data_IF_740672914436
#
_entry.id   IF_740672914436
#
_cell.length_a   1.000
_cell.length_b   1.000
_cell.length_c   1.000
_cell.angle_alpha   90.00
_cell.angle_beta   90.00
_cell.angle_gamma   90.00
#
_symmetry.space_group_name_H-M   'P 1'
#
loop_
_entity.id
_entity.type
_entity.pdbx_description
1 polymer ?
#
# COMPACT_ATOMS: atom_id res chain seq x y z
N UNK A 1 -5.09 15.83 -9.42
CA UNK A 1 -4.05 15.23 -9.84
C UNK A 1 -3.40 14.05 -10.11
N UNK A 2 -2.91 13.74 -11.42
CA UNK A 2 -2.69 12.22 -11.89
C UNK A 2 -1.39 12.11 -11.31
N UNK A 3 -1.07 10.78 -10.48
CA UNK A 3 0.37 10.47 -9.92
C UNK A 3 1.00 9.52 -11.70
N UNK A 4 1.91 10.27 -11.19
CA UNK A 4 2.82 9.35 -12.95
C UNK A 4 3.10 7.99 -12.62
N UNK A 5 3.07 7.46 -13.77
CA UNK A 5 3.31 6.25 -13.92
C UNK A 5 4.60 5.63 -14.69
N UNK A 6 5.57 5.14 -14.19
CA UNK A 6 6.42 4.34 -14.77
C UNK A 6 6.16 3.37 -15.70
N UNK A 7 5.70 3.24 -17.22
CA UNK A 7 5.01 2.30 -18.10
C UNK A 7 5.98 0.95 -18.24
N UNK A 8 7.00 1.49 -17.66
CA UNK A 8 8.10 -0.08 -17.84
C UNK A 8 7.96 -0.78 -17.07
N UNK A 9 7.36 -0.48 -15.88
CA UNK A 9 6.64 -1.55 -14.69
C UNK A 9 5.42 -2.80 -14.75
N UNK A 10 4.98 -2.38 -15.34
CA UNK A 10 3.41 -2.26 -15.90
C UNK A 10 3.62 -4.11 -16.10
N UNK A 11 4.77 -4.65 -16.87
CA UNK A 11 4.98 -6.52 -16.91
C UNK A 11 5.39 -6.87 -15.29
N UNK A 12 5.83 -6.13 -14.37
CA UNK A 12 6.59 -6.53 -13.34
C UNK A 12 4.90 -6.27 -12.28
N UNK A 13 4.72 -5.36 -12.55
CA UNK A 13 2.95 -5.51 -11.53
C UNK A 13 2.00 -6.26 -11.93
N UNK A 14 1.88 -6.51 -13.43
CA UNK A 14 1.21 -7.64 -13.39
C UNK A 14 1.53 -8.94 -13.29
N UNK A 15 3.24 -9.47 -12.97
CA UNK A 15 3.66 -10.54 -12.69
C UNK A 15 3.38 -10.39 -10.89
N UNK A 16 3.44 -9.63 -10.35
CA UNK A 16 3.27 -9.80 -9.06
C UNK A 16 1.58 -9.74 -8.51
N UNK A 17 1.01 -9.28 -9.42
CA UNK A 17 -0.47 -9.12 -9.31
C UNK A 17 -0.97 -10.78 -8.98
N UNK A 18 -0.31 -11.83 -9.81
CA UNK A 18 -0.67 -13.14 -10.23
C UNK A 18 0.29 -13.76 -8.81
N UNK A 19 1.61 -13.38 -8.76
CA UNK A 19 2.07 -14.15 -7.98
C UNK A 19 1.95 -13.29 -6.26
N UNK A 20 0.61 -13.15 -6.12
CA UNK A 20 0.86 -12.23 -4.30
C UNK A 20 1.44 -13.43 -3.32
N UNK A 21 2.12 -12.54 -2.20
CA UNK A 21 2.62 -13.61 -1.31
C UNK A 21 1.14 -14.13 -0.72
N UNK A 22 1.27 -15.16 0.28
CA UNK A 22 0.35 -15.79 1.40
C UNK A 22 -0.15 -14.47 2.23
N UNK A 23 0.52 -13.82 2.66
CA UNK A 23 -0.18 -12.76 3.98
C UNK A 23 -0.62 -11.59 2.80
N UNK A 24 -0.08 -11.12 1.69
CA UNK A 24 -0.88 -10.74 0.82
C UNK A 24 -2.45 -10.83 0.37
N UNK A 25 -1.95 -11.85 -0.04
CA UNK A 25 -3.58 -13.07 -0.29
C UNK A 25 -4.63 -12.49 0.72
N UNK A 26 -4.07 -13.63 2.16
CA UNK A 26 -4.78 -12.84 3.10
C UNK A 26 -5.53 -12.23 3.56
N UNK A 27 -4.46 -10.99 3.00
CA UNK A 27 -5.27 -9.47 3.83
C UNK A 27 -6.14 -8.89 2.19
N UNK A 28 -5.94 -9.45 1.09
CA UNK A 28 -7.03 -9.14 -0.07
C UNK A 28 -8.17 -9.98 0.30
N UNK A 29 -8.35 -11.12 0.27
CA UNK A 29 -8.91 -11.58 0.34
C UNK A 29 -10.42 -11.89 1.56
N UNK A 30 -9.66 -11.34 2.84
CA UNK A 30 -9.96 -11.26 3.81
C UNK A 30 -10.87 -9.67 3.92
N UNK A 31 -9.95 -8.70 3.30
CA UNK A 31 -10.51 -7.52 3.95
C UNK A 31 -10.49 -6.42 2.84
N UNK A 32 -9.61 -6.40 2.10
CA UNK A 32 -9.25 -5.50 1.14
C UNK A 32 -10.29 -5.38 0.09
N UNK A 33 -10.50 -6.49 -0.59
CA UNK A 33 -11.06 -6.57 -2.13
C UNK A 33 -12.62 -6.11 -1.55
N UNK A 34 -13.23 -6.42 -0.56
CA UNK A 34 -14.20 -6.58 -0.02
C UNK A 34 -14.64 -4.89 0.85
N UNK A 35 -13.63 -4.38 0.44
CA UNK A 35 -13.85 -3.04 1.27
C UNK A 35 -14.34 -1.85 0.58
N UNK A 36 -15.33 -1.03 1.00
CA UNK A 36 -16.34 -0.60 0.41
C UNK A 36 -15.98 0.79 -0.79
N UNK A 37 -14.46 1.25 -0.14
CA UNK A 37 -14.12 2.09 -0.76
C UNK A 37 -12.78 1.16 -1.82
N UNK A 38 -12.73 1.33 -2.95
CA UNK A 38 -11.67 0.71 -4.30
C UNK A 38 -10.30 0.22 -3.36
N UNK A 39 -10.15 -0.07 -3.30
CA UNK A 39 -8.31 -0.53 -2.94
C UNK A 39 -7.81 -1.42 -4.17
N UNK A 40 -6.72 -1.05 -5.03
CA UNK A 40 -6.20 -1.79 -6.26
C UNK A 40 -4.85 -2.53 -5.60
N UNK A 41 -4.35 -3.33 -5.91
CA UNK A 41 -3.15 -4.40 -5.67
C UNK A 41 -1.89 -3.87 -6.50
N UNK A 42 -0.90 -4.15 -6.20
CA UNK A 42 0.25 -4.08 -7.27
C UNK A 42 0.19 -2.84 -8.13
N UNK A 43 -0.16 -1.68 -7.42
CA UNK A 43 -0.03 -0.62 -8.41
C UNK A 43 1.36 0.23 -8.17
N UNK A 44 1.34 0.99 -9.51
CA UNK A 44 2.52 1.64 -9.95
C UNK A 44 2.31 3.35 -9.27
N UNK A 45 3.16 3.51 -8.71
CA UNK A 45 2.89 5.32 -7.99
C UNK A 45 4.94 5.97 -8.65
N UNK A 46 4.88 6.21 -9.45
CA UNK A 46 6.14 6.80 -9.90
C UNK A 46 6.99 5.70 -10.60
N UNK A 47 7.69 5.05 -10.06
CA UNK A 47 8.60 4.15 -10.66
C UNK A 47 8.51 2.83 -9.71
N UNK A 48 7.66 2.86 -8.09
CA UNK A 48 7.51 2.15 -7.34
C UNK A 48 6.13 1.32 -8.04
N UNK A 49 6.35 -0.26 -7.39
CA UNK A 49 5.12 -0.95 -7.37
C UNK A 49 4.98 -1.08 -5.92
N UNK A 50 3.71 -0.62 -5.65
CA UNK A 50 3.10 -0.67 -4.41
C UNK A 50 2.31 -1.63 -4.01
N UNK A 51 2.54 -2.21 -2.64
CA UNK A 51 1.41 -3.79 -2.77
C UNK A 51 0.25 -3.60 -3.07
N UNK A 52 -0.87 -2.45 -2.18
CA UNK A 52 -2.10 -1.71 -2.39
C UNK A 52 -2.04 -0.52 -2.46
N UNK A 53 -3.20 -0.01 -2.79
CA UNK A 53 -3.33 1.31 -3.47
C UNK A 53 -4.69 2.14 -3.46
N UNK A 54 -5.16 2.80 -2.31
CA UNK A 54 -6.21 3.31 -1.95
C UNK A 54 -6.58 4.55 -2.70
N UNK A 55 -6.58 5.18 -4.38
CA UNK A 55 -6.64 5.76 -4.55
C UNK A 55 -7.84 7.33 -4.12
N UNK A 56 -9.20 6.52 -3.61
CA UNK A 56 -9.52 7.44 -2.88
C UNK A 56 -9.15 9.09 -1.67
N UNK A 57 -8.42 7.87 -0.96
CA UNK A 57 -7.73 8.23 0.15
C UNK A 57 -6.26 8.79 0.10
N UNK A 58 -5.86 8.34 -1.45
CA UNK A 58 -4.31 8.23 -1.21
C UNK A 58 -3.77 7.94 0.07
N UNK A 59 -3.88 6.56 -0.19
CA UNK A 59 -3.23 5.78 0.97
C UNK A 59 -2.48 4.40 0.42
N UNK A 60 -1.15 4.07 0.98
CA UNK A 60 -0.36 2.92 0.33
C UNK A 60 -0.28 2.26 1.32
N UNK A 61 -0.59 0.71 1.22
CA UNK A 61 -0.83 -0.50 2.17
C UNK A 61 0.78 -0.99 1.46
N UNK A 62 1.10 -1.33 2.55
CA UNK A 62 2.56 -2.13 2.35
C UNK A 62 2.92 -3.12 3.11
N UNK A 63 3.18 -4.81 2.80
CA UNK A 63 2.82 -5.62 3.81
C UNK A 63 5.11 -5.78 3.75
N UNK A 64 5.65 -6.12 5.09
CA UNK A 64 7.19 -5.98 5.03
C UNK A 64 7.36 -7.38 5.68
N UNK A 65 8.45 -8.05 4.69
CA UNK A 65 8.82 -9.28 5.32
C UNK A 65 9.74 -9.16 6.41
N UNK A 66 10.06 -10.20 6.87
CA UNK A 66 11.65 -9.77 7.87
C UNK A 66 12.63 -10.29 7.74
N UNK A 67 13.02 -9.55 6.44
CA UNK A 67 14.22 -9.61 5.88
C UNK A 67 15.08 -7.86 5.53
N UNK A 68 14.61 -7.09 6.53
CA UNK A 68 14.87 -5.57 6.80
C UNK A 68 15.43 -5.13 8.13
N UNK A 69 15.76 -5.96 8.27
CA UNK A 69 16.51 -5.55 10.14
C UNK A 69 18.17 -5.05 10.03
N UNK A 70 18.68 -4.80 8.92
CA UNK A 70 20.14 -4.02 8.76
C UNK A 70 19.68 -2.85 8.89
N UNK A 71 20.69 -2.32 9.35
CA UNK A 71 20.93 -0.47 9.04
C UNK A 71 20.64 -0.01 7.77
N UNK A 72 20.93 -0.65 6.73
CA UNK A 72 20.79 -0.34 5.07
C UNK A 72 19.64 -0.29 4.81
N UNK A 73 19.31 -1.97 5.31
CA UNK A 73 18.02 -2.14 4.93
C UNK A 73 16.48 -1.10 5.19
N UNK A 74 16.61 -0.46 6.69
CA UNK A 74 16.22 0.07 7.13
C UNK A 74 16.31 1.91 6.34
N UNK A 75 17.77 2.03 6.53
CA UNK A 75 17.65 3.32 5.66
C UNK A 75 16.68 3.33 4.00
N UNK A 76 17.38 2.22 3.18
CA UNK A 76 16.31 2.17 2.14
C UNK A 76 14.78 2.40 2.61
N UNK A 77 14.50 1.35 3.19
CA UNK A 77 13.19 1.82 3.54
C UNK A 77 12.49 2.87 3.58
N UNK A 78 12.75 3.55 4.12
CA UNK A 78 12.77 5.26 4.74
C UNK A 78 12.94 6.49 3.50
N UNK A 79 13.71 6.01 3.01
CA UNK A 79 14.09 6.72 1.52
C UNK A 79 12.87 6.39 0.15
N UNK A 80 12.45 5.36 0.32
CA UNK A 80 11.39 4.33 -0.59
C UNK A 80 10.46 5.06 -0.08
N UNK A 81 10.05 4.90 0.89
CA UNK A 81 8.68 5.50 1.63
C UNK A 81 8.74 7.26 1.67
N UNK A 82 9.64 7.95 1.68
CA UNK A 82 9.78 9.36 1.11
C UNK A 82 9.29 9.62 0.26
N UNK A 83 10.34 9.02 -1.07
CA UNK A 83 10.02 9.52 -2.50
C UNK A 83 8.53 8.88 -3.07
N UNK A 84 7.85 8.16 -2.38
CA UNK A 84 6.03 7.33 -2.41
C UNK A 84 5.44 8.35 -2.18
N UNK A 85 5.87 9.04 -0.93
CA UNK A 85 4.80 9.90 0.26
C UNK A 85 4.88 11.32 -0.78
N UNK A 86 6.16 11.52 -1.53
CA UNK A 86 6.62 13.40 -2.29
C UNK A 86 5.09 12.97 -3.53
N UNK A 87 4.80 12.25 -3.40
CA UNK A 87 3.59 12.25 -4.28
C UNK A 87 2.42 12.48 -3.80
N UNK A 88 2.11 12.72 -2.62
CA UNK A 88 0.64 13.62 -1.68
C UNK A 88 0.20 12.53 -1.57
N UNK A 89 0.93 11.04 -1.30
CA UNK A 89 0.57 9.76 -0.53
C UNK A 89 0.89 9.70 1.00
N UNK A 90 0.03 8.75 1.57
CA UNK A 90 0.90 8.53 2.88
C UNK A 90 0.90 6.69 2.76
N UNK A 91 1.86 6.02 3.53
CA UNK A 91 2.20 4.82 3.52
C UNK A 91 2.16 4.69 5.05
N UNK A 92 1.02 3.07 4.68
CA UNK A 92 1.09 2.40 5.88
C UNK A 92 1.71 1.31 6.29
N UNK A 93 2.70 0.84 6.81
CA UNK A 93 3.73 -0.60 7.08
C UNK A 93 2.88 -1.22 7.50
N UNK A 94 2.88 -2.54 7.47
CA UNK A 94 2.89 -3.63 8.55
C UNK A 94 3.41 -5.20 8.28
N UNK A 95 4.39 -5.48 9.45
CA UNK A 95 4.73 -6.85 9.27
C UNK A 95 3.54 -7.71 8.92
N UNK A 96 4.25 -8.74 8.26
CA UNK A 96 4.13 -10.03 7.66
C UNK A 96 3.41 -10.71 9.56
N UNK A 97 4.26 -10.82 10.41
CA UNK A 97 3.74 -11.06 11.66
C UNK A 97 2.67 -10.26 12.61
N UNK A 98 2.47 -9.27 11.96
CA UNK A 98 0.79 -8.24 12.43
C UNK A 98 -0.09 -8.71 11.64
N UNK A 99 0.37 -9.38 10.55
CA UNK A 99 -1.16 -10.20 9.79
C UNK A 99 -1.17 -10.72 10.46
N UNK A 100 -0.67 -11.78 10.63
CA UNK A 100 -1.07 -13.54 11.10
C UNK A 100 -0.93 -12.99 12.39
N UNK A 101 -0.37 -12.42 13.46
CA UNK A 101 -0.96 -12.14 14.63
C UNK A 101 -1.68 -11.57 15.09
N UNK A 102 -2.58 -10.77 14.41
CA UNK A 102 -3.66 -9.21 14.52
C UNK A 102 -3.91 -8.82 13.51
N UNK A 103 -4.72 -9.76 12.50
CA UNK A 103 -5.33 -9.44 11.72
C UNK A 103 -6.48 -8.33 12.14
N UNK A 104 -7.26 -8.43 12.65
CA UNK A 104 -8.54 -7.29 12.99
C UNK A 104 -7.45 -5.75 13.50
N UNK A 105 -6.49 -6.29 14.15
CA UNK A 105 -5.68 -4.55 14.08
C UNK A 105 -5.39 -3.79 13.04
N UNK A 106 -4.80 -5.00 12.59
CA UNK A 106 -4.32 -4.16 11.01
C UNK A 106 -6.04 -3.65 10.10
N UNK A 107 -6.87 -4.43 10.20
CA UNK A 107 -7.63 -4.34 9.35
C UNK A 107 -8.76 -2.57 9.93
N UNK A 108 -8.76 -2.60 10.71
CA UNK A 108 -8.90 -1.74 11.77
C UNK A 108 -8.64 -0.28 11.70
N UNK A 109 -6.76 -0.18 11.81
CA UNK A 109 -5.84 0.95 11.35
C UNK A 109 -6.47 1.01 9.78
N UNK A 110 -6.24 -0.09 9.17
CA UNK A 110 -6.74 0.38 7.70
C UNK A 110 -7.90 1.35 7.43
N UNK A 111 -8.97 0.60 8.04
CA UNK A 111 -10.20 1.33 7.90
C UNK A 111 -9.99 2.54 8.66
N UNK A 112 -9.63 2.80 9.75
CA UNK A 112 -9.50 4.38 10.38
C UNK A 112 -8.94 5.10 9.98
N UNK A 113 -7.72 4.99 8.87
CA UNK A 113 -6.83 5.76 8.13
C UNK A 113 -7.58 6.05 6.83
N UNK A 114 -7.71 5.05 6.45
CA UNK A 114 -8.63 5.59 5.02
C UNK A 114 -10.14 6.42 5.45
N UNK A 115 -11.00 6.55 6.38
CA UNK A 115 -11.83 7.62 7.01
C UNK A 115 -11.46 8.57 7.38
N UNK A 116 -9.84 8.64 8.15
CA UNK A 116 -9.43 10.06 8.40
C UNK A 116 -8.87 10.72 7.27
N UNK A 117 -8.57 10.03 5.98
CA UNK A 117 -8.21 11.15 4.92
C UNK A 117 -9.36 11.48 4.01
N UNK A 118 -10.21 10.67 4.34
CA UNK A 118 -11.42 10.86 3.15
C UNK A 118 -11.79 12.02 4.11
N UNK A 119 -12.09 12.24 5.24
CA UNK A 119 -12.70 13.11 5.95
C UNK A 119 -12.19 14.58 5.91
N UNK A 120 -10.63 14.65 5.81
CA UNK A 120 -10.22 15.04 5.66
C UNK A 120 -9.34 15.77 4.77
N UNK A 121 -9.49 15.54 3.61
CA UNK A 121 -9.37 15.84 2.15
C UNK A 121 -10.12 16.58 1.34
N UNK A 122 -9.85 17.67 0.68
CA UNK A 122 -10.83 18.43 0.13
C UNK A 122 -11.11 17.72 -0.81
N UNK A 123 -12.46 18.12 -1.59
CA UNK A 123 -12.92 16.52 -2.57
C UNK A 123 -12.16 16.72 -3.68
N UNK A 124 -12.32 15.66 -4.49
CA UNK A 124 -11.76 15.86 -5.62
C UNK A 124 -12.05 16.81 -6.76
N UNK A 125 -10.99 17.21 -7.32
CA UNK A 125 -11.37 18.22 -8.33
C UNK A 125 -10.55 17.47 -9.67
N UNK A 126 -11.75 17.06 -10.75
CA UNK A 126 -10.97 16.59 -11.83
C UNK A 126 -11.84 17.41 -12.54
#
# INVERSE_FOLDING_TARGET
MTIPKDNTQLENARRLRREMTPHERKLWYLFLHKYPVKIYKQRIIGRFIVDFYCASARLVIELDGSQHYTEQGKCYDKERTAMIEAYGVQVLRFSNWEVDSNLAGVCQTIAQTIHARLTSMPPAQE
#
